data_IF_679742676636
#
_entry.id   IF_679742676636
#
_cell.length_a   1.000
_cell.length_b   1.000
_cell.length_c   1.000
_cell.angle_alpha   90.00
_cell.angle_beta   90.00
_cell.angle_gamma   90.00
#
_symmetry.space_group_name_H-M   'P 1'
#
loop_
_entity.id
_entity.type
_entity.pdbx_description
1 polymer ?
#
# COMPACT_ATOMS: atom_id res chain seq x y z
N UNK A 1 23.25 -78.43 -20.46
CA UNK A 1 23.48 -76.59 -21.34
C UNK A 1 22.57 -75.73 -20.99
N UNK A 2 22.56 -74.85 -20.02
CA UNK A 2 22.52 -73.30 -20.18
C UNK A 2 21.46 -72.87 -21.07
N UNK A 3 21.09 -72.17 -20.97
CA UNK A 3 20.83 -70.88 -20.19
C UNK A 3 19.09 -70.34 -19.88
N UNK A 4 19.13 -69.43 -18.51
CA UNK A 4 18.64 -68.56 -18.13
C UNK A 4 17.58 -67.57 -18.88
N UNK A 5 16.59 -67.10 -18.62
CA UNK A 5 15.73 -66.07 -19.27
C UNK A 5 15.33 -64.97 -18.05
N UNK A 6 15.53 -64.09 -17.47
CA UNK A 6 14.39 -63.23 -16.62
C UNK A 6 13.78 -62.31 -17.09
N UNK A 7 12.82 -61.67 -15.89
CA UNK A 7 12.21 -60.21 -16.31
C UNK A 7 11.16 -60.58 -15.83
N UNK A 8 9.87 -60.00 -15.00
CA UNK A 8 10.37 -58.91 -14.55
C UNK A 8 9.25 -57.52 -15.21
N UNK A 9 7.92 -57.54 -14.37
CA UNK A 9 7.14 -56.84 -15.25
C UNK A 9 6.79 -56.12 -13.91
N UNK A 10 7.31 -54.79 -13.55
CA UNK A 10 6.83 -53.45 -12.78
C UNK A 10 5.46 -52.78 -13.21
N UNK A 11 4.25 -53.15 -12.61
CA UNK A 11 3.42 -52.28 -12.91
C UNK A 11 3.47 -51.12 -12.17
N UNK A 12 3.60 -49.93 -13.06
CA UNK A 12 3.39 -48.27 -12.64
C UNK A 12 2.02 -48.05 -12.41
N UNK A 13 1.69 -47.82 -10.80
CA UNK A 13 0.84 -47.25 -10.25
C UNK A 13 0.80 -45.80 -10.59
N UNK A 14 0.69 -45.30 -11.40
CA UNK A 14 0.10 -43.37 -12.04
C UNK A 14 -0.38 -42.92 -10.58
N UNK A 15 0.30 -42.80 -9.84
CA UNK A 15 -0.14 -41.66 -8.33
C UNK A 15 -0.64 -40.34 -8.95
N UNK A 16 -1.93 -39.93 -9.17
CA UNK A 16 -2.63 -38.21 -9.44
C UNK A 16 -2.43 -37.47 -8.49
N UNK A 17 -1.55 -36.90 -8.76
CA UNK A 17 -0.90 -35.74 -7.98
C UNK A 17 -2.12 -34.58 -8.32
N UNK A 18 -3.20 -34.25 -7.34
CA UNK A 18 -3.77 -33.23 -7.37
C UNK A 18 -2.89 -32.58 -6.78
N UNK A 19 -3.07 -30.84 -8.00
CA UNK A 19 -2.32 -29.67 -7.18
C UNK A 19 -3.33 -29.25 -6.05
N UNK A 20 -2.65 -28.82 -5.20
CA UNK A 20 -3.24 -28.64 -3.82
C UNK A 20 -2.96 -26.77 -4.12
N UNK A 21 -4.20 -26.49 -4.84
CA UNK A 21 -4.22 -25.03 -5.03
C UNK A 21 -4.01 -23.84 -3.86
N UNK A 22 -2.67 -23.86 -2.94
CA UNK A 22 -3.02 -22.48 -1.92
C UNK A 22 -2.93 -22.09 -2.12
N UNK A 23 -4.39 -21.19 -2.01
CA UNK A 23 -4.84 -19.68 -2.41
C UNK A 23 -4.24 -18.95 -1.01
N UNK A 24 -3.27 -18.49 -1.38
CA UNK A 24 -2.35 -17.49 -1.25
C UNK A 24 -3.15 -16.33 -0.60
N UNK A 25 -3.70 -16.08 0.75
CA UNK A 25 -4.33 -14.88 0.89
C UNK A 25 -3.27 -13.60 0.85
N UNK A 26 -2.88 -13.34 -0.40
CA UNK A 26 -2.42 -12.55 -0.20
C UNK A 26 -2.48 -11.43 0.40
N UNK A 27 -2.35 -10.60 1.39
CA UNK A 27 -2.55 -9.23 2.85
C UNK A 27 -2.50 -8.37 1.56
N UNK A 28 -3.31 -8.05 1.18
CA UNK A 28 -3.47 -6.70 0.12
C UNK A 28 -3.38 -5.36 0.74
N UNK A 29 -2.16 -5.33 0.29
CA UNK A 29 -1.05 -3.98 0.70
C UNK A 29 -1.21 -2.99 0.19
N UNK A 30 -1.90 -1.97 0.48
CA UNK A 30 -2.52 -1.10 -0.05
C UNK A 30 -1.00 -0.08 -1.04
N UNK A 31 -0.97 0.14 -2.00
CA UNK A 31 -0.35 0.78 -3.25
C UNK A 31 0.53 2.31 -2.63
N UNK A 32 1.47 2.48 -2.95
CA UNK A 32 2.20 3.90 -1.53
C UNK A 32 1.23 5.16 -2.21
N UNK A 33 1.31 4.69 -3.81
CA UNK A 33 1.02 5.74 -3.89
C UNK A 33 -0.71 6.40 -3.11
N UNK A 34 -1.65 5.36 -3.43
CA UNK A 34 -2.86 5.67 -2.12
C UNK A 34 -2.43 5.72 -0.83
N UNK A 35 -1.22 5.35 -0.29
CA UNK A 35 -1.09 5.65 1.02
C UNK A 35 -0.75 7.01 1.08
N UNK A 36 0.42 7.48 0.04
CA UNK A 36 1.04 8.72 0.01
C UNK A 36 -0.35 9.63 -0.44
N UNK A 37 -0.83 9.49 -1.20
CA UNK A 37 -2.13 10.41 -1.42
C UNK A 37 -3.15 10.62 -0.16
N UNK A 38 -3.63 9.74 0.40
CA UNK A 38 -4.55 9.74 1.60
C UNK A 38 -3.62 10.31 2.93
N UNK A 39 -2.56 10.23 2.63
CA UNK A 39 -1.58 10.89 4.06
C UNK A 39 -1.59 12.32 3.74
N UNK A 40 -0.89 12.48 2.34
CA UNK A 40 -1.31 14.17 2.23
C UNK A 40 -2.46 14.68 2.71
N UNK A 41 -3.95 14.36 1.87
CA UNK A 41 -4.87 14.61 2.25
C UNK A 41 -5.28 14.93 3.93
N UNK A 42 -5.29 13.81 4.11
CA UNK A 42 -5.16 13.68 6.20
C UNK A 42 -4.66 15.03 6.68
N UNK A 43 -3.10 14.56 6.73
CA UNK A 43 -2.44 15.68 6.88
C UNK A 43 -2.92 17.17 7.06
N UNK A 44 -2.93 17.34 5.58
CA UNK A 44 -3.70 18.75 5.71
C UNK A 44 -4.79 19.17 5.35
N UNK A 45 -5.25 18.13 5.80
CA UNK A 45 -7.27 17.96 6.34
C UNK A 45 -7.48 18.88 4.40
N UNK A 46 -7.20 18.52 3.22
CA UNK A 46 -7.76 18.79 2.12
C UNK A 46 -9.19 18.36 1.67
N UNK A 47 -9.70 19.31 1.29
CA UNK A 47 -11.39 18.53 0.68
C UNK A 47 -11.44 17.80 -0.35
N UNK A 48 -10.44 17.68 -1.36
CA UNK A 48 -10.27 16.40 -1.97
C UNK A 48 -9.14 15.78 -1.84
N UNK A 49 -9.06 14.72 -2.60
CA UNK A 49 -7.54 13.70 -2.73
C UNK A 49 -7.03 14.75 -3.70
N UNK A 50 -5.60 14.90 -3.36
CA UNK A 50 -4.31 15.57 -4.63
C UNK A 50 -4.50 14.61 -5.47
N UNK A 51 -3.90 15.21 -6.99
CA UNK A 51 -3.71 14.18 -7.90
C UNK A 51 -2.00 13.96 -7.61
N UNK A 52 -1.55 12.69 -8.07
CA UNK A 52 -0.13 12.30 -8.20
C UNK A 52 0.34 13.11 -9.87
N UNK A 53 1.34 14.10 -9.56
CA UNK A 53 1.99 15.00 -10.78
C UNK A 53 3.11 14.26 -11.45
N UNK A 54 3.74 13.72 -10.60
CA UNK A 54 5.09 13.33 -11.00
C UNK A 54 5.97 12.21 -9.98
N UNK A 55 7.07 11.74 -10.13
CA UNK A 55 7.74 10.82 -9.27
C UNK A 55 8.94 10.73 -9.51
N UNK A 56 10.11 11.69 -8.57
CA UNK A 56 11.56 11.36 -8.94
C UNK A 56 12.26 10.75 -7.75
N UNK A 57 13.19 9.94 -7.55
CA UNK A 57 13.81 9.30 -6.69
C UNK A 57 13.32 8.92 -5.51
N UNK A 58 12.11 8.12 -5.76
CA UNK A 58 11.53 7.18 -4.85
C UNK A 58 10.61 8.03 -4.36
N UNK A 59 10.28 9.47 -4.80
CA UNK A 59 9.40 10.52 -4.16
C UNK A 59 8.07 10.76 -4.84
N UNK A 60 6.92 10.90 -4.54
CA UNK A 60 5.43 11.01 -5.31
C UNK A 60 5.36 12.31 -5.06
N UNK A 61 5.30 13.11 -5.89
CA UNK A 61 4.65 14.26 -6.15
C UNK A 61 2.94 14.46 -6.08
N UNK A 62 2.19 15.39 -5.41
CA UNK A 62 1.14 15.52 -5.41
C UNK A 62 0.95 17.05 -5.71
N UNK A 63 -0.43 17.44 -6.32
CA UNK A 63 -0.90 18.79 -6.27
C UNK A 63 -1.85 18.68 -5.52
N UNK A 64 -2.56 18.97 -4.80
CA UNK A 64 -4.05 19.77 -4.38
C UNK A 64 -5.20 20.78 -5.25
N UNK A 65 -6.46 20.61 -5.21
CA UNK A 65 -7.20 21.62 -6.13
C UNK A 65 -6.58 22.91 -5.84
N UNK A 66 -5.99 23.56 -4.58
CA UNK A 66 -5.48 24.27 -4.08
C UNK A 66 -4.52 24.94 -4.51
N UNK A 67 -3.85 24.37 -5.08
CA UNK A 67 -2.55 24.40 -5.62
C UNK A 67 -1.14 24.13 -4.88
N UNK A 68 -1.29 23.70 -3.72
CA UNK A 68 -0.23 23.11 -2.99
C UNK A 68 0.32 21.77 -3.71
N UNK A 69 1.87 21.99 -3.42
CA UNK A 69 2.29 20.79 -3.53
C UNK A 69 3.30 20.49 -3.11
N UNK A 70 2.92 18.50 -3.03
CA UNK A 70 3.82 18.15 -1.82
C UNK A 70 4.46 16.84 -2.52
N UNK A 71 5.10 16.58 -1.34
CA UNK A 71 6.25 15.37 -1.89
C UNK A 71 5.90 14.29 -1.15
N UNK A 72 5.76 12.86 -1.41
CA UNK A 72 5.60 11.82 -0.09
C UNK A 72 6.58 10.71 -0.31
N UNK A 73 7.12 9.90 0.43
CA UNK A 73 7.73 8.87 0.35
C UNK A 73 7.20 7.71 1.51
N UNK A 74 6.82 7.02 1.45
CA UNK A 74 6.78 5.69 2.23
C UNK A 74 7.93 4.84 2.33
N UNK A 75 8.00 4.91 4.30
CA UNK A 75 9.05 4.18 4.95
C UNK A 75 8.54 3.34 5.96
N UNK A 76 8.08 2.06 5.31
CA UNK A 76 7.45 1.07 6.41
C UNK A 76 6.06 1.06 6.74
N UNK A 77 5.88 1.55 8.04
CA UNK A 77 4.60 1.98 8.86
C UNK A 77 4.22 3.27 8.84
N UNK A 78 5.65 4.26 8.19
CA UNK A 78 5.33 5.48 8.69
C UNK A 78 5.32 6.36 7.15
N UNK A 79 5.04 7.23 6.90
CA UNK A 79 5.36 8.29 5.74
C UNK A 79 6.05 9.63 5.82
N UNK A 80 6.67 10.08 4.95
CA UNK A 80 7.42 11.03 5.29
C UNK A 80 7.14 12.10 4.10
N UNK A 81 6.74 13.36 4.26
CA UNK A 81 6.06 14.23 3.94
C UNK A 81 7.24 15.90 3.78
N UNK A 82 7.17 16.20 2.83
CA UNK A 82 7.88 18.01 2.31
C UNK A 82 7.17 18.58 1.48
N UNK A 83 7.06 19.81 1.72
CA UNK A 83 6.26 20.94 1.25
C UNK A 83 6.83 22.26 0.91
N UNK A 84 6.64 23.09 0.25
CA UNK A 84 6.53 24.83 -0.37
C UNK A 84 5.78 25.15 1.47
N UNK A 85 6.42 26.17 1.82
CA UNK A 85 5.82 27.08 2.98
C UNK A 85 5.95 28.56 2.66
N UNK A 86 5.38 29.33 2.80
CA UNK A 86 6.20 30.72 3.09
C UNK A 86 7.39 30.88 3.65
N UNK A 87 7.66 30.28 4.78
CA UNK A 87 9.14 30.20 5.65
C UNK A 87 10.40 29.60 4.89
N UNK A 88 10.01 28.71 3.76
CA UNK A 88 10.50 27.57 2.89
C UNK A 88 10.36 26.62 2.95
N UNK A 89 10.91 25.55 2.69
CA UNK A 89 10.90 24.02 2.62
C UNK A 89 10.18 23.05 3.92
N UNK A 90 9.57 22.64 3.78
CA UNK A 90 9.40 22.05 5.20
C UNK A 90 8.73 20.86 5.34
N UNK A 91 9.54 20.15 6.18
CA UNK A 91 9.23 18.77 5.98
C UNK A 91 8.53 17.63 7.47
N UNK A 92 7.71 16.69 7.51
CA UNK A 92 7.41 16.00 8.42
C UNK A 92 7.50 14.42 8.09
N UNK A 93 8.17 13.82 9.24
CA UNK A 93 8.84 12.21 9.23
C UNK A 93 7.98 11.21 9.90
N UNK A 94 6.89 12.14 10.89
CA UNK A 94 6.03 11.49 12.03
C UNK A 94 4.60 10.92 11.71
N UNK A 95 4.17 10.85 10.61
CA UNK A 95 2.84 10.20 9.94
C UNK A 95 2.83 9.13 9.90
N UNK A 96 2.10 8.58 10.99
CA UNK A 96 2.37 6.52 11.28
C UNK A 96 1.35 6.52 9.99
N UNK A 97 0.89 5.32 9.63
CA UNK A 97 0.45 4.65 8.41
C UNK A 97 0.60 3.26 8.93
N UNK A 98 -1.38 2.49 8.89
CA UNK A 98 -0.96 1.15 8.80
C UNK A 98 -1.77 0.79 7.71
N UNK A 99 -0.93 0.01 6.57
CA UNK A 99 -1.22 0.14 5.34
C UNK A 99 -1.86 -1.52 5.22
N UNK A 100 -2.10 -2.70 6.24
CA UNK A 100 -1.84 -3.62 6.63
C UNK A 100 -3.50 -4.06 6.22
N UNK A 101 -3.82 -5.00 5.51
CA UNK A 101 -5.00 -5.11 5.17
C UNK A 101 -6.50 -4.17 4.93
N UNK A 102 -7.29 -4.26 4.78
CA UNK A 102 -8.71 -3.90 4.00
C UNK A 102 -8.69 -2.33 4.42
N UNK A 103 -8.90 -1.85 5.60
CA UNK A 103 -8.71 -0.75 5.47
C UNK A 103 -7.03 0.74 6.04
N UNK A 104 -6.77 1.23 5.11
CA UNK A 104 -5.74 2.13 5.68
C UNK A 104 -6.10 2.75 6.60
N UNK A 105 -4.99 3.52 7.70
CA UNK A 105 -5.29 3.85 8.75
C UNK A 105 -4.07 4.88 8.45
N UNK A 106 -4.24 6.27 8.23
CA UNK A 106 -3.47 6.83 8.85
C UNK A 106 -3.77 8.31 10.36
N UNK A 107 -2.34 8.29 10.76
CA UNK A 107 -2.20 9.17 11.70
C UNK A 107 -1.14 10.45 11.81
N UNK A 108 -1.80 11.19 11.08
CA UNK A 108 -0.88 12.55 10.94
C UNK A 108 -0.72 12.88 12.74
N UNK A 109 0.53 13.13 12.97
CA UNK A 109 0.86 13.47 14.13
C UNK A 109 -0.27 14.71 14.66
N UNK A 110 -0.62 14.69 15.87
CA UNK A 110 -1.75 15.64 16.26
C UNK A 110 -2.92 15.96 16.24
N UNK A 111 -3.15 15.56 14.97
CA UNK A 111 -4.48 15.31 14.39
C UNK A 111 -5.56 14.77 14.16
N UNK A 112 -5.72 13.19 15.09
CA UNK A 112 -6.45 12.71 15.27
C UNK A 112 -6.19 10.88 13.92
N UNK A 113 -6.92 10.12 14.04
CA UNK A 113 -7.19 9.13 12.64
C UNK A 113 -7.78 9.30 11.96
N UNK A 114 -7.47 9.00 10.91
CA UNK A 114 -8.14 8.81 9.39
C UNK A 114 -7.95 7.70 9.30
N UNK A 115 -9.19 6.90 8.67
CA UNK A 115 -9.67 5.73 7.86
C UNK A 115 -10.07 5.56 6.67
N UNK A 116 -9.70 5.03 5.46
CA UNK A 116 -10.35 4.68 4.41
C UNK A 116 -10.20 3.40 3.67
N UNK A 117 -11.23 2.93 3.09
CA UNK A 117 -11.37 1.52 2.10
C UNK A 117 -10.90 1.75 0.84
N UNK A 118 -10.14 1.03 0.32
CA UNK A 118 -10.80 0.66 -0.75
C UNK A 118 -11.71 0.78 -1.87
N UNK A 119 -11.40 1.16 -2.79
CA UNK A 119 -12.70 1.42 -3.74
C UNK A 119 -11.92 1.68 -5.00
N UNK A 120 -13.04 0.86 -6.25
CA UNK A 120 -12.85 0.70 -7.76
C UNK A 120 -11.37 1.71 -8.61
N UNK A 121 -11.33 2.87 -7.97
CA UNK A 121 -10.58 4.29 -8.38
C UNK A 121 -9.54 4.68 -7.74
N UNK A 122 -9.93 4.44 -6.42
CA UNK A 122 -8.97 4.95 -5.30
C UNK A 122 -9.22 4.52 -3.80
N UNK A 123 -9.48 5.41 -2.97
CA UNK A 123 -10.12 5.29 -1.49
C UNK A 123 -10.79 5.92 -1.05
N UNK A 124 -11.90 5.52 -0.07
CA UNK A 124 -13.31 6.11 0.11
C UNK A 124 -12.84 6.42 1.76
N UNK A 125 -12.77 7.48 2.25
CA UNK A 125 -12.96 8.09 3.98
C UNK A 125 -14.45 7.52 4.40
N UNK A 126 -13.93 6.36 5.95
CA UNK A 126 -14.62 5.98 6.41
C UNK A 126 -14.76 6.88 7.69
N UNK A 127 -13.26 7.68 7.99
CA UNK A 127 -13.63 8.69 9.46
C UNK A 127 -12.49 9.29 8.72
N UNK A 128 -12.84 10.75 9.00
CA UNK A 128 -11.68 11.76 9.23
C UNK A 128 -11.28 12.61 10.27
N UNK A 129 -10.08 12.60 10.94
CA UNK A 129 -9.72 13.06 12.31
C UNK A 129 -10.75 14.09 12.80
N UNK A 130 -11.71 13.69 13.51
CA UNK A 130 -11.77 14.90 14.30
C UNK A 130 -11.63 14.76 15.58
N UNK A 131 -10.42 15.75 15.65
CA UNK A 131 -9.75 15.87 16.95
C UNK A 131 -10.63 16.92 17.54
N UNK A 132 -11.46 17.21 18.88
CA UNK A 132 -11.99 17.94 19.17
C UNK A 132 -11.71 19.35 19.37
#
# INVERSE_FOLDING_TARGET
MLFRHAGGALVFASSLLLPSVTLAQTAETWPNALVCQASVQSYFNLPQPPRQIDESFGWLIFRSSLGGVYDCRVWGNSVSLKWKSHNGTMSNSRTQVDATGPVLTVRPGGTGEWRFRRVADGYGLLNGGKGR
#
